data_IF_815044527926
#
_entry.id   IF_815044527926
#
_cell.length_a   1.000
_cell.length_b   1.000
_cell.length_c   1.000
_cell.angle_alpha   90.00
_cell.angle_beta   90.00
_cell.angle_gamma   90.00
#
_symmetry.space_group_name_H-M   'P 1'
#
loop_
_entity.id
_entity.type
_entity.pdbx_description
1 polymer ?
#
# COMPACT_ATOMS: atom_id res chain seq x y z
N UNK A 1 -4.63 7.60 6.74
CA UNK A 1 -3.38 7.18 6.36
C UNK A 1 -3.78 7.51 4.45
N UNK A 2 -2.18 7.79 4.05
CA UNK A 2 -2.65 7.46 2.56
C UNK A 2 -1.37 6.55 1.98
N UNK A 3 -2.10 6.05 0.94
CA UNK A 3 -1.46 5.35 -0.15
C UNK A 3 0.13 5.63 -0.51
N UNK A 4 1.44 5.38 -0.45
CA UNK A 4 2.80 5.36 -0.92
C UNK A 4 2.62 5.90 -2.83
N UNK A 5 1.75 4.60 -3.21
CA UNK A 5 1.98 4.80 -4.35
C UNK A 5 1.00 5.80 -5.50
N UNK A 6 -0.43 6.14 -4.60
CA UNK A 6 -1.15 7.11 -5.57
C UNK A 6 -1.69 8.38 -4.57
N UNK A 7 -0.90 7.86 -3.45
CA UNK A 7 -1.48 9.23 -2.62
C UNK A 7 -2.76 9.48 -1.94
N UNK A 8 -3.64 8.88 -2.51
CA UNK A 8 -4.62 9.03 -2.47
C UNK A 8 -5.11 8.44 -0.54
N UNK A 9 -6.49 9.03 0.11
CA UNK A 9 -6.46 8.76 1.27
C UNK A 9 -7.30 7.18 1.49
N UNK A 10 -6.46 6.46 2.21
CA UNK A 10 -6.68 5.12 2.54
C UNK A 10 -7.30 5.23 3.98
N UNK A 11 -8.72 4.61 3.70
CA UNK A 11 -9.77 4.69 4.62
C UNK A 11 -9.28 3.30 5.93
N UNK A 12 -9.75 3.14 6.75
CA UNK A 12 -9.60 2.67 8.25
C UNK A 12 -10.98 2.09 8.63
N UNK A 13 -11.20 0.74 8.64
CA UNK A 13 -12.03 -0.34 9.38
C UNK A 13 -12.29 0.19 10.69
N UNK A 14 -13.91 -0.12 11.04
CA UNK A 14 -13.92 0.22 12.23
C UNK A 14 -12.95 -0.20 13.44
N UNK A 15 -12.22 -1.41 13.36
CA UNK A 15 -10.66 -1.36 14.01
C UNK A 15 -9.24 -0.74 13.86
N UNK A 16 -10.19 0.56 13.66
CA UNK A 16 -9.00 1.58 12.81
C UNK A 16 -7.69 0.39 11.99
N UNK A 17 -7.81 -0.37 11.25
CA UNK A 17 -7.05 -1.12 10.25
C UNK A 17 -7.14 -0.70 9.31
N UNK A 18 -6.20 -0.18 8.14
CA UNK A 18 -6.14 0.18 7.01
C UNK A 18 -6.66 -0.45 5.91
N UNK A 19 -7.46 0.27 4.94
CA UNK A 19 -7.84 -0.68 3.90
C UNK A 19 -7.33 -0.83 2.87
N UNK A 20 -5.90 -1.45 3.04
CA UNK A 20 -4.80 -1.72 1.84
C UNK A 20 -3.91 -2.93 2.52
N UNK A 21 -2.79 -2.89 2.46
CA UNK A 21 -1.57 -4.09 2.43
C UNK A 21 -0.43 -3.16 2.81
N UNK A 22 0.16 -3.66 3.78
CA UNK A 22 1.56 -3.23 3.80
C UNK A 22 2.58 -4.32 2.80
N UNK A 23 3.46 -3.27 2.31
CA UNK A 23 4.17 -3.69 1.47
C UNK A 23 5.98 -3.29 1.73
N UNK A 24 6.50 -4.81 2.38
CA UNK A 24 7.88 -4.70 2.76
C UNK A 24 8.66 -4.38 1.47
N UNK A 25 10.20 -3.00 1.31
CA UNK A 25 11.07 -2.47 0.86
C UNK A 25 12.41 -3.57 1.17
N UNK A 26 13.15 -4.11 0.42
CA UNK A 26 14.32 -4.38 0.77
C UNK A 26 15.20 -3.76 2.32
N UNK A 27 15.06 -2.56 2.09
CA UNK A 27 15.82 -2.07 3.48
C UNK A 27 14.60 -2.16 4.79
N UNK A 28 13.59 -2.92 4.53
CA UNK A 28 12.95 -3.24 5.75
C UNK A 28 11.67 -2.32 6.20
N UNK A 29 11.58 -1.41 5.33
CA UNK A 29 10.46 -0.04 5.39
C UNK A 29 9.65 -0.51 5.08
N UNK A 30 8.39 -0.52 5.66
CA UNK A 30 6.69 -0.85 5.86
C UNK A 30 6.24 0.10 4.60
N UNK A 31 5.33 0.20 3.63
CA UNK A 31 4.73 1.05 2.53
C UNK A 31 3.05 0.43 2.95
N UNK A 32 2.34 1.57 2.96
CA UNK A 32 1.01 1.46 3.10
C UNK A 32 0.63 1.46 1.72
N UNK A 33 -0.24 0.66 0.72
CA UNK A 33 -0.98 0.46 -0.51
C UNK A 33 -2.57 -0.12 -0.22
N UNK A 34 -2.66 1.09 -1.06
CA UNK A 34 -4.74 0.86 -1.16
C UNK A 34 -4.74 -0.47 -1.92
N UNK A 35 -6.14 -1.17 -1.91
CA UNK A 35 -6.23 -2.22 -2.68
C UNK A 35 -6.99 -1.93 -3.97
N UNK A 36 -6.80 -0.55 -4.43
CA UNK A 36 -6.64 -0.40 -5.62
C UNK A 36 -5.35 -0.70 -6.51
N UNK A 37 -4.36 -0.13 -5.77
CA UNK A 37 -2.69 -0.28 -6.11
C UNK A 37 -2.81 -1.31 -6.11
N UNK A 38 -2.96 -2.11 -5.17
CA UNK A 38 -2.49 -3.72 -5.31
C UNK A 38 -3.15 -4.42 -6.14
N UNK A 39 -4.56 -4.16 -6.69
CA UNK A 39 -4.97 -4.93 -7.85
C UNK A 39 -4.74 -4.38 -9.16
N UNK A 40 -4.14 -3.14 -9.45
CA UNK A 40 -3.20 -2.65 -10.45
C UNK A 40 -1.97 -3.59 -11.00
N UNK A 41 -1.13 -3.37 -9.33
CA UNK A 41 0.04 -4.03 -9.38
C UNK A 41 0.40 -5.53 -8.80
N UNK A 42 -0.04 -6.28 -9.53
CA UNK A 42 -0.29 -7.52 -8.85
C UNK A 42 1.05 -8.79 -8.41
N UNK A 43 2.01 -7.95 -8.75
CA UNK A 43 3.76 -8.68 -8.14
C UNK A 43 4.31 -7.33 -7.19
N UNK A 44 4.78 -8.10 -6.13
CA UNK A 44 5.40 -7.33 -5.25
C UNK A 44 6.57 -6.16 -5.82
N UNK A 45 7.13 -6.84 -7.06
CA UNK A 45 8.18 -5.82 -7.86
C UNK A 45 7.90 -4.73 -8.83
N UNK A 46 6.53 -4.64 -8.71
CA UNK A 46 6.04 -3.93 -9.63
C UNK A 46 5.55 -2.61 -8.29
N UNK A 47 5.01 -3.02 -7.32
CA UNK A 47 4.22 -2.10 -6.06
C UNK A 47 5.50 -1.52 -5.33
N UNK A 48 6.86 -2.43 -5.75
CA UNK A 48 8.31 -1.72 -4.98
C UNK A 48 8.70 -0.72 -6.50
N UNK A 49 8.77 -0.64 -7.46
CA UNK A 49 8.50 0.72 -8.13
C UNK A 49 8.43 1.57 -8.11
N UNK A 50 6.91 1.88 -7.67
CA UNK A 50 5.81 2.49 -8.17
C UNK A 50 5.70 3.31 -5.99
N UNK A 51 6.73 2.50 -5.44
CA UNK A 51 6.36 3.21 -4.30
C UNK A 51 8.03 4.61 -3.84
#
# INVERSE_FOLDING_TARGET
>A
MKCEICKNKIGETFLNKPLGTYVKDEKGKRHIVCFECQKKLKTKEELLKHL
#
